data_IF_821780248543
#
_entry.id   IF_821780248543
#
_cell.length_a   1.000
_cell.length_b   1.000
_cell.length_c   1.000
_cell.angle_alpha   90.00
_cell.angle_beta   90.00
_cell.angle_gamma   90.00
#
_symmetry.space_group_name_H-M   'P 1'
#
loop_
_entity.id
_entity.type
_entity.pdbx_description
1 polymer ?
#
# COMPACT_ATOMS: atom_id res chain seq x y z
N UNK A 1 1.25 7.91 10.20
CA UNK A 1 0.63 8.76 9.83
C UNK A 1 -0.66 7.47 10.62
N UNK A 2 -0.66 7.11 10.12
CA UNK A 2 -2.18 5.99 10.85
C UNK A 2 -1.18 3.84 11.37
N UNK A 3 -2.05 4.17 12.41
CA UNK A 3 -1.84 2.43 12.55
C UNK A 3 -1.71 1.47 11.39
N UNK A 4 -2.80 1.37 10.38
CA UNK A 4 -3.06 0.91 9.55
C UNK A 4 -4.24 -0.26 9.81
N UNK A 5 -4.66 -0.51 11.20
CA UNK A 5 -5.51 -0.96 11.24
C UNK A 5 -6.96 -1.27 10.49
N UNK A 6 -6.97 -2.19 9.73
CA UNK A 6 -8.22 -2.12 8.59
C UNK A 6 -9.38 -2.47 9.20
N UNK A 7 -9.57 -2.99 10.71
CA UNK A 7 -10.46 -3.90 11.12
C UNK A 7 -11.67 -2.54 11.68
N UNK A 8 -10.81 -1.83 12.41
CA UNK A 8 -11.51 0.03 12.63
C UNK A 8 -11.28 1.00 11.37
N UNK A 9 -10.62 1.14 10.72
CA UNK A 9 -11.23 1.50 9.61
C UNK A 9 -10.08 2.36 9.00
N UNK A 10 -9.07 2.61 9.75
CA UNK A 10 -7.72 3.21 9.44
C UNK A 10 -7.36 3.04 8.03
N UNK A 11 -7.49 2.20 7.83
CA UNK A 11 -6.97 1.85 6.39
C UNK A 11 -8.00 0.72 5.44
N UNK A 12 -8.22 1.32 4.40
CA UNK A 12 -9.32 0.81 3.57
C UNK A 12 -8.35 0.77 2.14
N UNK A 13 -8.96 -0.72 1.44
CA UNK A 13 -8.78 -1.16 0.17
C UNK A 13 -9.36 -0.98 -0.82
N UNK A 14 -9.54 -0.93 -1.92
CA UNK A 14 -10.64 -1.13 -2.82
C UNK A 14 -9.50 -2.16 -4.06
N UNK A 15 -9.55 -3.06 -4.51
CA UNK A 15 -8.92 -4.03 -5.22
C UNK A 15 -9.58 -3.90 -6.67
N UNK A 16 -8.74 -4.28 -8.12
CA UNK A 16 -9.14 -3.72 -8.92
C UNK A 16 -8.01 -4.83 -9.70
N UNK A 17 -8.95 -5.72 -10.65
CA UNK A 17 -8.39 -6.81 -10.78
C UNK A 17 -8.67 -6.88 -12.63
N UNK A 18 -7.41 -7.16 -13.41
CA UNK A 18 -7.99 -7.33 -15.00
C UNK A 18 -7.00 -8.69 -15.18
N UNK A 19 -7.64 -9.37 -15.97
CA UNK A 19 -6.73 -10.62 -16.57
C UNK A 19 -6.40 -10.39 -18.34
N UNK A 20 -5.10 -11.08 -18.85
CA UNK A 20 -4.68 -11.08 -20.09
C UNK A 20 -3.65 -11.93 -20.37
N UNK A 21 -3.84 -12.56 -21.31
CA UNK A 21 -2.63 -13.37 -22.02
C UNK A 21 -0.90 -12.16 -22.36
N UNK A 22 0.03 -12.84 -21.92
CA UNK A 22 1.30 -12.49 -21.84
C UNK A 22 1.18 -10.80 -23.32
N UNK A 23 1.39 -10.44 -23.45
CA UNK A 23 1.87 -9.86 -24.78
C UNK A 23 0.41 -8.63 -24.93
N UNK A 24 -0.70 -8.86 -24.56
CA UNK A 24 -1.76 -8.42 -24.87
C UNK A 24 -2.12 -7.56 -24.44
N UNK A 25 -3.07 -6.20 -24.79
CA UNK A 25 -3.54 -5.07 -23.88
C UNK A 25 -4.05 -5.87 -22.34
N UNK A 26 -3.98 -4.85 -21.28
CA UNK A 26 -4.93 -4.80 -19.86
C UNK A 26 -6.57 -4.92 -20.63
N UNK A 27 -6.83 -6.17 -19.85
CA UNK A 27 -8.48 -6.54 -19.85
C UNK A 27 -9.04 -5.77 -19.45
N UNK A 28 -10.47 -6.01 -19.22
CA UNK A 28 -11.50 -4.96 -18.84
C UNK A 28 -11.35 -5.29 -17.05
N UNK A 29 -11.30 -4.26 -16.11
CA UNK A 29 -10.85 -4.77 -14.70
C UNK A 29 -12.42 -4.60 -13.97
N UNK A 30 -12.30 -4.98 -13.00
CA UNK A 30 -13.64 -5.41 -11.94
C UNK A 30 -12.76 -4.49 -10.92
N UNK A 31 -13.59 -3.98 -9.97
CA UNK A 31 -13.14 -3.39 -8.53
C UNK A 31 -14.27 -3.97 -7.61
N UNK A 32 -13.30 -4.27 -6.75
CA UNK A 32 -13.90 -5.44 -5.17
C UNK A 32 -14.01 -4.38 -4.15
N UNK A 33 -14.87 -4.17 -3.50
CA UNK A 33 -15.01 -3.16 -2.26
C UNK A 33 -15.00 -4.09 -1.04
N UNK A 34 -15.12 -3.66 0.34
CA UNK A 34 -15.28 -4.57 0.98
C UNK A 34 -14.63 -5.39 1.83
N UNK A 35 -13.06 -4.80 1.72
CA UNK A 35 -12.37 -5.83 1.94
C UNK A 35 -11.51 -4.88 2.96
N UNK A 36 -11.26 -5.66 4.81
CA UNK A 36 -11.11 -4.77 5.91
C UNK A 36 -9.99 -5.98 6.06
N UNK A 37 -9.13 -6.65 5.65
CA UNK A 37 -8.14 -6.93 5.74
C UNK A 37 -7.15 -7.85 4.82
N UNK A 38 -6.02 -7.88 4.64
CA UNK A 38 -4.64 -7.99 3.75
C UNK A 38 -5.54 -9.51 3.35
N UNK A 39 -5.51 -10.28 4.12
CA UNK A 39 -6.33 -11.45 3.72
C UNK A 39 -7.42 -11.89 2.77
N UNK A 40 -8.13 -11.12 3.09
CA UNK A 40 -9.52 -10.64 2.35
C UNK A 40 -9.06 -10.09 0.63
N UNK A 41 -7.81 -8.96 0.79
CA UNK A 41 -7.51 -8.93 -0.40
C UNK A 41 -7.02 -9.97 -1.47
N UNK A 42 -6.28 -10.78 -0.75
CA UNK A 42 -5.27 -11.85 -1.00
C UNK A 42 -6.32 -13.04 -1.79
N UNK A 43 -7.55 -13.27 -1.39
CA UNK A 43 -8.75 -14.14 -1.76
C UNK A 43 -9.43 -13.56 -2.75
N UNK A 44 -9.66 -12.21 -2.94
CA UNK A 44 -10.30 -11.10 -3.75
C UNK A 44 -9.82 -11.26 -5.31
N UNK A 45 -8.72 -11.17 -5.12
CA UNK A 45 -7.29 -11.32 -6.22
C UNK A 45 -7.43 -12.46 -6.73
N UNK A 46 -7.39 -13.35 -5.93
CA UNK A 46 -7.40 -15.03 -6.55
C UNK A 46 -8.77 -15.58 -7.30
N UNK A 47 -9.46 -15.19 -6.08
CA UNK A 47 -10.88 -15.62 -6.58
C UNK A 47 -11.90 -15.00 -8.04
N UNK A 48 -11.49 -13.62 -8.15
CA UNK A 48 -11.60 -12.43 -9.05
C UNK A 48 -10.88 -13.05 -10.20
N UNK A 49 -9.04 -13.12 -10.46
CA UNK A 49 -8.10 -13.89 -11.24
C UNK A 49 -9.04 -14.93 -12.00
N UNK A 50 -9.42 -16.24 -11.19
CA UNK A 50 -9.93 -17.31 -11.78
C UNK A 50 -11.12 -17.28 -12.23
N UNK A 51 -11.89 -16.58 -11.62
CA UNK A 51 -13.50 -16.23 -12.14
C UNK A 51 -13.71 -15.68 -13.80
N UNK A 52 -12.25 -14.27 -14.02
CA UNK A 52 -12.55 -14.06 -14.98
C UNK A 52 -11.69 -14.41 -16.45
N UNK A 53 -10.40 -15.61 -16.17
CA UNK A 53 -10.34 -16.59 -16.99
C UNK A 53 -11.55 -17.76 -17.10
N UNK A 54 -12.20 -18.11 -16.33
CA UNK A 54 -13.16 -19.06 -16.85
C UNK A 54 -13.82 -18.28 -17.49
N UNK A 55 -14.65 -17.18 -17.08
CA UNK A 55 -15.30 -16.51 -18.07
C UNK A 55 -14.94 -16.44 -19.32
N UNK A 56 -13.81 -16.09 -19.60
CA UNK A 56 -13.08 -15.66 -20.87
C UNK A 56 -13.02 -16.82 -21.77
N UNK A 57 -12.24 -18.25 -21.21
CA UNK A 57 -12.63 -19.61 -21.51
C UNK A 57 -13.54 -20.03 -22.29
N UNK A 58 -14.86 -19.63 -21.58
CA UNK A 58 -15.94 -19.91 -21.99
C UNK A 58 -16.52 -19.12 -22.77
N UNK A 59 -15.69 -17.96 -23.40
CA UNK A 59 -16.00 -17.51 -24.86
C UNK A 59 -17.31 -16.38 -23.99
N UNK A 60 -17.37 -15.85 -22.76
CA UNK A 60 -17.81 -14.54 -22.17
C UNK A 60 -16.73 -13.36 -22.23
N UNK A 61 -17.28 -12.38 -21.78
CA UNK A 61 -16.50 -10.98 -21.58
C UNK A 61 -16.84 -10.23 -20.14
N UNK A 62 -15.37 -9.89 -19.53
CA UNK A 62 -16.03 -9.09 -18.36
C UNK A 62 -16.56 -8.06 -18.81
N UNK A 63 -17.39 -7.70 -17.84
CA UNK A 63 -17.70 -6.51 -17.66
C UNK A 63 -17.32 -5.49 -16.35
N UNK A 64 -17.42 -4.45 -16.81
CA UNK A 64 -16.25 -3.30 -15.91
C UNK A 64 -17.49 -3.02 -15.15
N UNK A 65 -17.19 -3.75 -13.71
CA UNK A 65 -18.38 -3.61 -12.64
C UNK A 65 -17.44 -3.84 -11.17
N UNK A 66 -18.25 -2.51 -10.20
CA UNK A 66 -18.28 -2.90 -8.94
C UNK A 66 -18.87 -4.64 -8.25
N UNK A 67 -18.01 -5.05 -7.48
CA UNK A 67 -18.33 -6.08 -7.25
C UNK A 67 -18.25 -6.04 -5.64
N UNK A 68 -18.34 -7.10 -4.65
CA UNK A 68 -18.92 -6.69 -3.22
C UNK A 68 -18.12 -8.05 -3.00
N UNK A 69 -16.83 -8.45 -1.82
CA UNK A 69 -16.62 -9.39 -1.87
C UNK A 69 -16.87 -10.26 -0.74
N UNK A 70 -17.70 -11.24 -0.58
CA UNK A 70 -18.42 -11.90 0.82
C UNK A 70 -17.33 -13.06 1.33
N UNK A 71 -17.34 -12.42 2.52
CA UNK A 71 -16.62 -13.30 3.90
C UNK A 71 -16.76 -14.29 3.94
N UNK A 72 -18.36 -15.25 3.91
CA UNK A 72 -18.60 -15.53 4.44
C UNK A 72 -18.32 -17.03 3.18
N UNK A 73 -18.21 -16.77 2.17
CA UNK A 73 -18.30 -17.84 0.83
C UNK A 73 -16.69 -17.51 0.46
N UNK A 74 -16.49 -16.49 0.51
CA UNK A 74 -15.05 -15.71 -0.54
C UNK A 74 -15.27 -15.70 -1.27
N UNK A 75 -16.53 -15.35 -2.39
CA UNK A 75 -16.54 -15.17 -3.43
C UNK A 75 -16.94 -13.52 -3.60
N UNK A 76 -17.14 -13.25 -4.24
CA UNK A 76 -17.42 -11.76 -5.12
C UNK A 76 -18.40 -12.31 -5.84
N UNK A 77 -19.60 -10.80 -5.56
CA UNK A 77 -20.95 -10.55 -6.20
C UNK A 77 -21.03 -9.44 -6.79
N UNK A 78 -21.83 -9.43 -7.74
CA UNK A 78 -22.26 -8.17 -8.36
C UNK A 78 -22.84 -7.25 -7.99
N UNK A 79 -22.43 -5.48 -7.28
CA UNK A 79 -23.22 -4.86 -6.78
C UNK A 79 -23.50 -4.07 -7.39
N UNK A 80 -22.82 -3.21 -8.57
CA UNK A 80 -23.67 -2.41 -9.97
C UNK A 80 -22.57 -2.32 -11.02
N UNK A 81 -23.53 -2.51 -12.26
CA UNK A 81 -22.74 -2.14 -13.15
C UNK A 81 -22.19 -0.67 -13.19
N UNK A 82 -20.41 -0.06 -13.72
CA UNK A 82 -20.57 0.88 -13.99
C UNK A 82 -21.02 2.30 -15.21
N UNK A 83 -21.78 2.15 -15.90
CA UNK A 83 -22.24 2.94 -16.69
C UNK A 83 -21.21 4.41 -16.70
N UNK A 84 -20.40 3.88 -17.45
CA UNK A 84 -19.40 5.82 -18.22
C UNK A 84 -19.14 6.60 -16.65
N UNK A 85 -17.85 6.17 -15.91
CA UNK A 85 -17.81 6.60 -14.90
C UNK A 85 -16.86 7.83 -15.72
N UNK A 86 -17.23 8.74 -16.50
CA UNK A 86 -16.95 9.96 -17.19
C UNK A 86 -16.74 11.08 -16.21
N UNK A 87 -17.23 11.09 -14.98
CA UNK A 87 -17.19 12.29 -14.28
C UNK A 87 -16.41 12.37 -13.19
N UNK A 88 -14.66 11.99 -13.11
CA UNK A 88 -14.10 11.82 -11.74
C UNK A 88 -14.00 13.54 -10.95
N UNK A 89 -14.39 14.81 -12.12
CA UNK A 89 -14.75 16.01 -11.07
C UNK A 89 -13.45 16.48 -11.18
N UNK A 90 -12.28 16.24 -12.59
CA UNK A 90 -11.09 16.64 -11.79
C UNK A 90 -11.16 18.32 -12.17
N UNK A 91 -12.40 18.86 -11.27
CA UNK A 91 -12.09 20.45 -11.41
C UNK A 91 -11.92 21.25 -10.27
N UNK A 92 -10.94 22.34 -10.57
CA UNK A 92 -10.99 23.28 -8.73
C UNK A 92 -12.34 23.12 -8.17
N UNK A 93 -11.98 22.67 -6.88
CA UNK A 93 -13.52 22.90 -6.25
C UNK A 93 -13.70 24.74 -6.15
N UNK A 94 -14.49 25.14 -6.44
CA UNK A 94 -14.59 26.51 -6.30
C UNK A 94 -14.84 27.51 -4.93
N UNK A 95 -14.84 26.26 -3.77
CA UNK A 95 -14.54 27.11 -2.26
C UNK A 95 -13.22 27.05 -1.88
N UNK A 96 -12.43 26.16 -2.62
CA UNK A 96 -10.68 26.39 -2.35
C UNK A 96 -10.13 27.06 -2.75
N UNK A 97 -9.37 27.68 -2.37
CA UNK A 97 -8.54 28.71 -3.51
C UNK A 97 -7.63 28.27 -3.97
N UNK A 98 -6.80 28.22 -4.95
CA UNK A 98 -5.88 27.48 -5.11
C UNK A 98 -4.65 27.98 -4.10
N UNK A 99 -4.01 26.78 -3.85
CA UNK A 99 -2.71 27.02 -3.32
C UNK A 99 -1.21 27.22 -4.09
N UNK A 100 -0.42 28.13 -3.63
CA UNK A 100 1.02 28.47 -4.76
C UNK A 100 2.00 28.57 -3.68
N UNK A 101 2.69 27.69 -3.90
CA UNK A 101 4.22 27.36 -3.04
C UNK A 101 5.20 27.55 -3.98
N UNK A 102 6.14 28.65 -3.22
CA UNK A 102 7.26 28.78 -4.18
C UNK A 102 8.78 28.47 -3.40
N UNK A 103 9.35 27.97 -4.52
CA UNK A 103 10.77 27.41 -4.39
C UNK A 103 11.43 27.19 -3.06
N UNK A 104 11.40 28.60 -2.64
CA UNK A 104 11.81 28.99 -1.14
C UNK A 104 11.11 28.35 -0.12
N UNK A 105 10.05 28.59 0.08
CA UNK A 105 9.27 27.49 1.16
C UNK A 105 8.98 26.32 0.84
N UNK A 106 9.16 25.49 -0.07
CA UNK A 106 9.93 24.22 -0.17
C UNK A 106 11.33 24.27 0.52
N UNK A 107 12.05 24.42 -0.40
CA UNK A 107 13.53 24.47 0.64
C UNK A 107 13.58 24.49 1.88
N UNK A 108 12.54 25.71 2.23
CA UNK A 108 12.56 25.63 4.13
C UNK A 108 12.06 24.33 4.39
N UNK A 109 10.77 23.85 3.75
CA UNK A 109 10.35 22.49 4.37
C UNK A 109 11.20 21.47 4.22
N UNK A 110 11.84 21.62 2.81
CA UNK A 110 13.34 20.00 2.74
C UNK A 110 14.53 20.15 3.83
N UNK A 111 14.45 21.53 4.84
CA UNK A 111 15.65 21.66 5.97
C UNK A 111 15.36 20.78 7.26
N UNK A 112 13.77 20.87 7.32
CA UNK A 112 13.51 20.75 8.41
C UNK A 112 13.04 19.05 8.16
N UNK A 113 12.82 18.61 7.43
CA UNK A 113 12.82 16.93 7.23
C UNK A 113 13.41 15.94 8.08
N UNK A 114 12.82 15.47 8.26
CA UNK A 114 13.95 14.17 9.01
C UNK A 114 14.10 13.46 7.85
N UNK A 115 15.21 12.38 8.40
CA UNK A 115 15.58 11.17 7.23
C UNK A 115 14.67 10.26 7.13
N UNK A 116 13.95 9.97 6.11
CA UNK A 116 13.49 8.93 5.81
C UNK A 116 13.24 7.53 6.28
N UNK A 117 12.33 6.57 6.49
CA UNK A 117 13.02 4.74 6.70
C UNK A 117 13.85 4.22 6.13
N UNK A 118 13.60 4.39 4.61
CA UNK A 118 14.40 4.23 3.67
C UNK A 118 15.78 4.39 3.32
N UNK A 119 15.89 5.94 3.88
CA UNK A 119 17.02 6.64 3.82
C UNK A 119 17.98 5.66 5.80
N UNK A 120 17.15 5.82 6.59
CA UNK A 120 17.89 5.19 8.05
C UNK A 120 17.93 4.00 7.80
N UNK A 121 17.18 3.23 6.87
CA UNK A 121 17.55 1.84 6.56
C UNK A 121 18.82 1.34 5.87
N UNK A 122 19.04 2.00 4.69
CA UNK A 122 20.45 2.09 4.26
C UNK A 122 21.52 2.60 4.81
N UNK A 123 20.97 3.60 5.40
CA UNK A 123 22.87 4.26 6.44
C UNK A 123 23.16 3.23 7.21
N UNK A 124 22.02 2.30 7.98
CA UNK A 124 22.04 1.39 8.97
C UNK A 124 22.83 -0.32 8.31
N UNK A 125 22.29 -0.32 7.14
CA UNK A 125 23.26 -1.53 6.31
C UNK A 125 24.84 -0.86 5.91
N UNK A 126 24.67 -0.03 4.99
CA UNK A 126 26.13 0.66 4.21
C UNK A 126 27.01 1.09 5.39
N UNK A 127 26.72 2.37 6.80
CA UNK A 127 27.54 2.23 7.79
C UNK A 127 27.41 1.66 9.03
N UNK A 128 26.53 1.06 9.38
CA UNK A 128 26.71 0.05 10.67
C UNK A 128 27.31 -1.50 10.57
N UNK A 129 26.63 -1.41 9.09
CA UNK A 129 27.10 -3.36 8.44
C UNK A 129 25.74 -4.20 9.40
N UNK A 130 24.91 -3.43 9.22
CA UNK A 130 23.58 -4.41 9.81
C UNK A 130 22.94 -5.18 8.54
N UNK A 131 22.55 -6.32 8.57
CA UNK A 131 22.02 -7.28 7.41
C UNK A 131 20.74 -6.29 7.16
N UNK A 132 20.79 -6.89 5.55
CA UNK A 132 19.07 -5.66 5.17
C UNK A 132 17.92 -6.26 6.38
N UNK A 133 17.80 -7.69 7.00
CA UNK A 133 16.68 -7.92 7.56
C UNK A 133 16.34 -6.93 8.96
N UNK A 134 17.85 -6.96 9.97
CA UNK A 134 17.98 -6.06 11.05
C UNK A 134 17.75 -4.83 11.56
N UNK A 135 18.43 -4.40 9.80
CA UNK A 135 17.77 -2.78 9.58
C UNK A 135 15.97 -2.53 9.15
N UNK A 136 15.35 -3.67 8.50
CA UNK A 136 14.15 -3.38 7.98
C UNK A 136 13.73 -3.57 9.65
N UNK A 137 13.26 -4.23 10.35
CA UNK A 137 12.83 -4.49 11.68
C UNK A 137 12.92 -3.70 12.51
N UNK A 138 14.22 -2.52 12.76
CA UNK A 138 14.73 -1.39 13.32
C UNK A 138 13.91 -0.22 13.56
N UNK A 139 13.60 -0.61 11.74
CA UNK A 139 13.01 0.93 10.80
C UNK A 139 11.32 1.10 11.09
N UNK A 140 10.95 -0.53 11.42
CA UNK A 140 9.32 -0.71 10.94
C UNK A 140 8.88 0.47 11.82
N UNK A 141 8.95 0.81 13.33
CA UNK A 141 8.77 1.61 14.11
C UNK A 141 9.89 2.91 14.35
N UNK A 142 9.07 4.53 14.04
CA UNK A 142 10.00 5.02 14.36
C UNK A 142 10.89 5.65 15.55
N UNK A 143 10.14 4.78 16.82
CA UNK A 143 10.72 4.97 18.54
C UNK A 143 11.84 4.07 18.21
N UNK A 144 11.77 3.23 17.53
CA UNK A 144 12.62 1.85 17.73
C UNK A 144 13.69 2.30 16.79
N UNK A 145 13.29 2.60 16.01
CA UNK A 145 14.35 3.33 15.43
C UNK A 145 15.48 4.60 15.48
N UNK A 146 14.64 5.40 16.54
CA UNK A 146 15.20 6.33 17.92
C UNK A 146 15.93 5.90 18.55
N UNK A 147 15.25 4.98 19.45
CA UNK A 147 16.03 4.30 20.30
C UNK A 147 17.18 3.46 20.31
N UNK A 148 17.08 2.86 18.78
CA UNK A 148 18.71 1.90 18.57
C UNK A 148 19.43 3.10 18.43
N UNK A 149 19.88 4.07 17.85
CA UNK A 149 20.27 5.21 17.63
C UNK A 149 21.39 5.40 18.71
N UNK A 150 20.08 5.78 19.94
CA UNK A 150 20.73 5.83 21.03
C UNK A 150 21.65 5.22 21.92
N UNK A 151 20.64 3.67 21.85
CA UNK A 151 21.37 2.96 22.07
C UNK A 151 22.71 2.18 21.88
N UNK A 152 22.95 2.61 20.32
CA UNK A 152 23.82 1.95 19.61
C UNK A 152 25.34 2.41 19.91
N UNK A 153 25.01 4.07 20.46
CA UNK A 153 26.02 4.75 20.22
C UNK A 153 27.11 4.89 21.11
N UNK A 154 28.32 4.56 20.34
CA UNK A 154 29.86 4.39 21.35
C UNK A 154 29.70 2.60 21.25
N UNK A 155 28.84 1.47 21.47
CA UNK A 155 28.74 0.07 21.42
C UNK A 155 28.78 -0.73 19.86
N UNK A 156 28.80 -1.81 20.38
CA UNK A 156 28.73 -2.57 18.89
C UNK A 156 27.18 -2.76 18.37
N UNK A 157 26.88 -2.04 16.88
CA UNK A 157 26.03 -2.14 16.66
C UNK A 157 25.57 -3.07 16.16
N UNK A 158 26.50 -4.73 15.83
CA UNK A 158 25.51 -5.59 15.40
C UNK A 158 24.78 -6.14 16.83
N UNK A 159 25.72 -6.17 17.82
CA UNK A 159 25.80 -7.03 19.11
C UNK A 159 24.06 -6.24 19.41
N UNK A 160 23.93 -4.61 19.56
CA UNK A 160 22.67 -3.73 20.06
C UNK A 160 21.80 -4.45 19.41
N UNK A 161 21.76 -4.13 17.83
CA UNK A 161 20.64 -5.04 17.04
C UNK A 161 19.94 -6.10 17.35
N UNK A 162 20.93 -7.06 18.10
CA UNK A 162 20.45 -8.37 18.01
C UNK A 162 19.73 -8.06 19.36
N UNK A 163 19.79 -7.83 19.84
CA UNK A 163 19.23 -7.63 21.25
C UNK A 163 17.95 -6.88 21.51
N UNK A 164 18.08 -5.86 20.46
CA UNK A 164 16.47 -5.61 20.02
C UNK A 164 15.55 -5.66 18.84
N UNK A 165 16.14 -7.37 18.19
CA UNK A 165 15.29 -7.83 17.31
C UNK A 165 14.85 -9.27 17.78
N UNK A 166 15.28 -9.46 19.10
CA UNK A 166 14.92 -11.01 19.51
C UNK A 166 13.73 -10.41 20.48
N UNK A 167 13.64 -9.86 20.82
CA UNK A 167 11.69 -10.06 21.51
C UNK A 167 10.90 -9.40 20.86
#
# INVERSE_FOLDING_TARGET
TCDGNMEEGSLRADVNVSVRKPGEPLGTRTETKNLNSVRFIMQTIEYEVQRQIELIEDGGAVTQETRLFDTTTGMTRTMRGKEDAHDYRYFPDPDLLPLKFDDAFIAELKKDMPELPDEIKSRMVNEYGLSSYDANVLTEEKEVAAFYEIASAGRDRKITANWMSVE
#
